data_IF_465728367185
#
_entry.id   IF_465728367185
#
_cell.length_a   1.000
_cell.length_b   1.000
_cell.length_c   1.000
_cell.angle_alpha   90.00
_cell.angle_beta   90.00
_cell.angle_gamma   90.00
#
_symmetry.space_group_name_H-M   'P 1'
#
loop_
_entity.id
_entity.type
_entity.pdbx_description
1 polymer ?
#
# COMPACT_ATOMS: atom_id res chain seq x y z
N UNK A 1 58.93 47.30 -15.43
CA UNK A 1 59.20 46.06 -14.73
C UNK A 1 59.27 44.90 -13.49
N UNK A 2 59.51 43.72 -14.11
CA UNK A 2 58.57 42.74 -13.99
C UNK A 2 59.23 41.70 -12.35
N UNK A 3 58.66 41.29 -11.77
CA UNK A 3 58.71 39.90 -11.56
C UNK A 3 58.20 38.62 -11.53
N UNK A 4 57.98 37.65 -11.81
CA UNK A 4 57.73 36.51 -11.49
C UNK A 4 57.74 35.93 -10.22
N UNK A 5 57.24 35.03 -9.40
CA UNK A 5 56.15 33.68 -10.16
C UNK A 5 55.80 32.68 -8.59
N UNK A 6 54.67 32.21 -8.86
CA UNK A 6 54.52 30.70 -7.37
C UNK A 6 52.80 30.34 -7.75
N UNK A 7 53.20 28.98 -8.80
CA UNK A 7 52.20 28.06 -8.63
C UNK A 7 52.45 27.00 -6.77
N UNK A 8 51.15 26.68 -7.01
CA UNK A 8 50.67 25.15 -6.71
C UNK A 8 49.25 24.83 -6.43
N UNK A 9 49.05 24.09 -7.52
CA UNK A 9 47.39 23.40 -7.87
C UNK A 9 47.84 21.91 -6.90
N UNK A 10 46.85 21.78 -6.01
CA UNK A 10 46.89 20.22 -5.36
C UNK A 10 45.30 19.85 -6.04
N UNK A 11 45.62 18.33 -7.03
CA UNK A 11 44.50 18.07 -7.51
C UNK A 11 44.80 16.45 -6.48
N UNK A 12 43.72 15.91 -6.00
CA UNK A 12 43.07 14.60 -5.65
C UNK A 12 42.45 13.79 -6.40
N UNK A 13 43.43 12.47 -7.30
CA UNK A 13 42.99 11.61 -8.17
C UNK A 13 42.52 10.36 -6.92
N UNK A 14 41.54 9.85 -7.33
CA UNK A 14 41.47 9.08 -6.66
C UNK A 14 40.80 7.57 -7.48
N UNK A 15 41.54 6.77 -7.78
CA UNK A 15 41.71 5.35 -8.97
C UNK A 15 40.31 4.75 -8.52
N UNK A 16 39.62 4.57 -9.60
CA UNK A 16 38.56 3.27 -9.78
C UNK A 16 39.49 1.91 -10.41
N UNK A 17 39.93 0.71 -9.52
CA UNK A 17 39.93 -0.26 -10.06
C UNK A 17 39.01 -0.90 -11.11
N UNK A 18 38.80 -0.71 -12.17
CA UNK A 18 38.53 -2.06 -12.75
C UNK A 18 38.66 -3.55 -12.49
N UNK A 19 37.96 -4.09 -12.27
CA UNK A 19 38.32 -5.59 -12.60
C UNK A 19 36.79 -6.10 -13.37
N UNK A 20 37.42 -6.09 -14.69
CA UNK A 20 36.65 -6.97 -16.14
C UNK A 20 36.54 -8.11 -16.21
N UNK A 21 34.78 -9.04 -15.86
CA UNK A 21 34.86 -9.69 -16.50
C UNK A 21 33.90 -10.04 -17.38
N UNK A 22 34.37 -10.22 -18.72
CA UNK A 22 33.68 -10.94 -20.02
C UNK A 22 32.96 -11.98 -19.93
N UNK A 23 31.00 -11.48 -20.60
CA UNK A 23 30.30 -12.71 -21.22
C UNK A 23 29.07 -11.57 -21.65
N UNK A 24 28.58 -12.07 -22.82
CA UNK A 24 28.42 -13.03 -23.79
C UNK A 24 26.71 -12.73 -24.57
N UNK A 25 26.75 -12.34 -25.45
CA UNK A 25 25.21 -12.41 -26.02
C UNK A 25 25.38 -13.65 -26.35
N UNK A 26 23.83 -14.03 -25.64
CA UNK A 26 22.73 -14.98 -26.54
C UNK A 26 21.37 -14.93 -25.63
N UNK A 27 20.29 -14.58 -26.53
CA UNK A 27 18.70 -14.41 -25.85
C UNK A 27 18.43 -16.08 -24.96
N UNK A 28 17.49 -15.97 -24.62
CA UNK A 28 16.66 -16.89 -23.86
C UNK A 28 16.71 -17.41 -22.46
N UNK A 29 15.89 -17.48 -21.92
CA UNK A 29 15.72 -18.69 -20.25
C UNK A 29 16.52 -17.88 -19.05
N UNK A 30 15.66 -18.26 -18.02
CA UNK A 30 16.27 -17.76 -16.94
C UNK A 30 17.46 -18.15 -16.20
N UNK A 31 18.38 -16.90 -15.41
CA UNK A 31 18.74 -17.96 -14.04
C UNK A 31 18.92 -17.02 -12.29
N UNK A 32 18.05 -17.32 -11.61
CA UNK A 32 18.36 -16.45 -10.38
C UNK A 32 20.13 -16.96 -9.61
N UNK A 33 20.47 -15.22 -9.98
CA UNK A 33 22.18 -15.26 -9.05
C UNK A 33 21.80 -15.32 -7.46
N UNK A 34 22.01 -16.74 -7.18
CA UNK A 34 21.83 -16.98 -5.21
C UNK A 34 22.22 -16.63 -4.41
N UNK A 35 21.80 -16.17 -3.60
CA UNK A 35 22.19 -15.34 -2.08
C UNK A 35 23.25 -16.94 -1.69
N UNK A 36 24.22 -16.29 -1.09
CA UNK A 36 25.10 -16.69 0.17
C UNK A 36 24.33 -16.99 1.52
N UNK A 37 24.37 -18.45 1.68
CA UNK A 37 23.40 -19.09 3.24
C UNK A 37 24.32 -17.72 4.62
N UNK A 38 23.61 -17.44 5.10
CA UNK A 38 24.13 -16.97 6.22
C UNK A 38 22.99 -17.80 7.49
N UNK A 39 23.67 -18.87 8.14
CA UNK A 39 23.17 -19.98 9.21
C UNK A 39 22.27 -18.86 10.51
N UNK A 40 20.86 -19.12 10.81
CA UNK A 40 20.35 -18.71 11.80
C UNK A 40 19.42 -20.04 12.29
N UNK A 41 20.36 -20.55 13.60
CA UNK A 41 19.45 -21.61 14.23
C UNK A 41 18.31 -21.23 14.83
N UNK A 42 17.15 -22.02 14.39
CA UNK A 42 15.66 -21.62 15.23
C UNK A 42 15.74 -23.26 15.86
N UNK A 43 15.58 -22.96 16.81
CA UNK A 43 15.11 -24.33 17.62
C UNK A 43 13.50 -23.74 17.82
N UNK A 44 13.18 -25.79 17.59
CA UNK A 44 11.46 -25.91 17.80
C UNK A 44 10.93 -26.49 18.65
N UNK A 45 10.13 -26.16 19.22
CA UNK A 45 9.18 -26.71 20.25
C UNK A 45 7.65 -26.78 20.06
N UNK A 46 7.35 -27.75 19.49
CA UNK A 46 5.58 -28.31 19.34
C UNK A 46 4.68 -28.03 20.60
N UNK A 47 4.10 -27.53 19.97
CA UNK A 47 2.76 -28.43 21.06
C UNK A 47 1.36 -28.56 20.49
N UNK A 48 0.63 -29.95 20.08
CA UNK A 48 -0.41 -30.09 19.56
C UNK A 48 -1.16 -31.12 20.28
N UNK A 49 -2.23 -30.97 20.83
CA UNK A 49 -3.26 -32.11 21.60
C UNK A 49 -4.14 -31.52 21.56
N UNK A 50 -5.54 -31.67 21.15
CA UNK A 50 -6.43 -33.06 21.15
C UNK A 50 -7.69 -33.00 22.27
N UNK A 51 -8.70 -32.94 21.86
CA UNK A 51 -9.75 -33.75 21.10
C UNK A 51 -10.74 -33.23 21.97
N UNK A 52 -12.29 -34.09 20.95
CA UNK A 52 -13.17 -34.26 21.28
C UNK A 52 -14.39 -33.34 21.65
N UNK A 53 -15.95 -33.64 21.38
CA UNK A 53 -16.74 -34.37 20.60
C UNK A 53 -18.02 -34.52 21.03
N UNK A 54 -18.90 -34.85 20.35
CA UNK A 54 -20.93 -35.19 20.70
C UNK A 54 -21.31 -33.97 20.92
N UNK A 55 -22.08 -33.62 19.42
CA UNK A 55 -23.36 -34.78 19.08
C UNK A 55 -24.39 -34.63 19.75
N UNK A 56 -25.53 -33.84 19.32
CA UNK A 56 -26.98 -34.34 19.72
C UNK A 56 -28.02 -33.48 18.95
N UNK A 57 -28.63 -34.03 17.99
CA UNK A 57 -30.04 -33.57 17.08
C UNK A 57 -31.37 -33.19 18.00
N UNK A 58 -32.64 -33.05 18.03
CA UNK A 58 -33.58 -32.78 17.63
C UNK A 58 -34.62 -31.88 16.84
N UNK A 59 -35.31 -32.53 16.24
CA UNK A 59 -36.39 -32.43 15.54
C UNK A 59 -37.37 -32.07 16.15
N UNK A 60 -38.45 -31.10 15.06
CA UNK A 60 -39.96 -30.99 15.81
C UNK A 60 -40.24 -30.06 16.88
N UNK A 61 -40.89 -29.17 16.29
CA UNK A 61 -42.74 -29.12 15.81
C UNK A 61 -42.89 -27.36 15.04
N UNK A 62 -44.13 -28.04 14.32
CA UNK A 62 -44.65 -27.09 13.41
C UNK A 62 -45.95 -26.33 14.35
N UNK A 63 -45.55 -24.76 14.02
CA UNK A 63 -47.11 -23.79 14.36
C UNK A 63 -46.97 -22.61 13.31
N UNK A 64 -48.19 -22.63 12.62
CA UNK A 64 -48.75 -21.82 12.02
C UNK A 64 -49.21 -20.86 12.03
N UNK A 65 -48.65 -19.43 11.95
CA UNK A 65 -49.38 -18.30 12.00
C UNK A 65 -48.73 -16.96 10.87
N UNK A 66 -49.83 -16.75 10.02
CA UNK A 66 -50.07 -15.89 9.50
C UNK A 66 -49.37 -14.75 9.95
N UNK A 67 -48.63 -13.48 9.76
CA UNK A 67 -48.73 -12.47 9.44
C UNK A 67 -47.61 -11.59 8.87
N UNK A 68 -47.97 -10.23 8.46
CA UNK A 68 -47.88 -9.25 7.41
C UNK A 68 -46.07 -9.19 7.32
N UNK A 69 -46.17 -9.11 6.06
CA UNK A 69 -44.69 -8.54 5.23
C UNK A 69 -44.41 -7.22 5.97
N UNK A 70 -43.72 -7.87 7.26
CA UNK A 70 -43.03 -6.23 7.41
C UNK A 70 -41.14 -6.54 6.64
N UNK A 71 -41.07 -5.16 5.92
CA UNK A 71 -39.30 -5.65 5.49
C UNK A 71 -38.99 -5.13 6.18
N UNK A 72 -37.80 -6.15 6.43
CA UNK A 72 -36.62 -5.52 7.52
C UNK A 72 -35.92 -4.27 7.19
N UNK A 73 -36.14 -3.56 8.38
CA UNK A 73 -35.44 -1.78 8.14
C UNK A 73 -34.27 -1.89 8.47
N UNK A 74 -33.33 -2.36 7.44
CA UNK A 74 -31.66 -2.21 7.03
C UNK A 74 -31.41 -0.63 8.23
N UNK A 75 -31.10 -0.76 9.41
CA UNK A 75 -30.56 0.30 9.61
C UNK A 75 -29.57 0.94 9.35
N UNK A 76 -29.85 2.18 8.39
CA UNK A 76 -28.67 2.95 7.70
C UNK A 76 -27.76 3.42 8.97
N UNK A 77 -26.39 2.95 9.22
CA UNK A 77 -25.16 3.21 9.74
C UNK A 77 -24.84 4.59 8.93
N UNK A 78 -25.15 6.17 9.35
CA UNK A 78 -24.60 6.92 9.23
C UNK A 78 -23.42 7.09 9.42
N UNK A 79 -22.74 7.35 8.40
CA UNK A 79 -20.90 7.64 8.99
C UNK A 79 -21.04 8.52 9.83
N UNK A 80 -20.14 8.22 10.93
CA UNK A 80 -19.47 9.41 12.30
C UNK A 80 -18.36 9.99 11.93
N UNK A 81 -18.48 11.02 11.78
CA UNK A 81 -17.21 12.18 11.45
C UNK A 81 -16.67 12.14 12.45
N UNK A 82 -15.52 11.67 13.11
CA UNK A 82 -14.43 12.13 14.19
C UNK A 82 -14.19 13.12 14.51
N UNK A 83 -14.09 13.63 13.16
CA UNK A 83 -13.11 15.05 13.12
C UNK A 83 -14.06 16.20 13.07
N UNK A 84 -13.55 17.08 13.61
CA UNK A 84 -14.57 18.25 13.92
C UNK A 84 -14.11 18.97 12.63
N UNK A 85 -15.64 19.59 12.20
CA UNK A 85 -15.83 20.26 10.45
C UNK A 85 -15.15 21.29 10.27
N UNK A 86 -14.05 22.02 10.96
CA UNK A 86 -13.19 23.15 10.71
C UNK A 86 -11.61 22.76 11.09
N UNK A 87 -11.40 21.99 11.79
CA UNK A 87 -9.97 21.06 11.66
C UNK A 87 -8.96 20.99 10.08
N UNK A 88 -8.13 21.37 10.69
CA UNK A 88 -7.52 21.37 9.10
C UNK A 88 -6.66 19.95 9.41
N UNK A 89 -6.34 19.17 10.10
CA UNK A 89 -6.20 17.86 10.67
C UNK A 89 -7.16 16.80 10.56
N UNK A 90 -6.86 15.51 9.89
CA UNK A 90 -7.53 14.58 10.48
C UNK A 90 -7.74 14.18 11.83
N UNK A 91 -8.72 13.98 13.02
CA UNK A 91 -8.03 12.66 14.15
C UNK A 91 -7.57 11.66 14.20
N UNK A 92 -6.62 11.55 14.14
CA UNK A 92 -5.46 10.46 13.97
C UNK A 92 -4.41 10.92 15.30
N UNK A 93 -4.89 10.85 16.51
CA UNK A 93 -4.29 11.32 17.82
C UNK A 93 -3.63 9.90 18.53
N UNK A 94 -4.67 8.57 18.06
CA UNK A 94 -4.43 7.27 18.57
C UNK A 94 -4.67 7.16 20.31
N UNK A 95 -5.75 8.10 20.80
CA UNK A 95 -6.25 7.92 22.32
C UNK A 95 -6.44 6.97 22.37
N UNK A 96 -5.85 6.32 23.96
CA UNK A 96 -6.17 4.96 24.84
C UNK A 96 -5.66 4.17 24.25
N UNK A 97 -4.77 2.79 23.18
CA UNK A 97 -4.22 2.31 23.34
C UNK A 97 -5.11 1.30 22.08
N UNK A 98 -6.31 2.00 21.55
CA UNK A 98 -6.90 1.73 20.75
C UNK A 98 -5.92 1.75 19.05
N UNK A 99 -6.18 0.70 18.37
CA UNK A 99 -5.55 0.39 17.11
C UNK A 99 -6.06 1.42 16.06
N UNK A 100 -5.00 2.21 14.84
CA UNK A 100 -5.79 3.43 14.39
C UNK A 100 -6.39 2.80 13.18
N UNK A 101 -6.42 1.55 12.89
CA UNK A 101 -6.96 0.94 11.79
C UNK A 101 -6.46 -0.27 11.17
N UNK A 102 -7.00 -0.85 10.59
CA UNK A 102 -6.40 -1.86 9.18
C UNK A 102 -5.74 -1.70 8.16
N UNK A 103 -4.44 -1.82 8.20
CA UNK A 103 -3.48 -2.06 7.09
C UNK A 103 -3.32 -3.15 6.48
N UNK A 104 -4.15 -3.49 5.16
CA UNK A 104 -4.04 -4.47 4.61
C UNK A 104 -2.88 -4.66 3.58
N UNK A 105 -1.83 -5.62 3.26
CA UNK A 105 -0.98 -6.08 1.98
C UNK A 105 -1.40 -6.73 1.47
N UNK A 106 -2.01 -7.07 0.40
CA UNK A 106 -1.77 -7.86 -0.32
C UNK A 106 -0.35 -7.81 -1.31
N UNK A 107 0.18 -8.88 -1.18
CA UNK A 107 1.69 -9.17 -1.73
C UNK A 107 1.54 -10.55 -3.14
N UNK A 108 2.05 -9.91 -4.16
CA UNK A 108 1.86 -11.27 -4.93
C UNK A 108 3.77 -10.99 -5.33
N UNK A 109 3.94 -12.45 -5.20
CA UNK A 109 5.10 -12.70 -5.70
C UNK A 109 4.95 -13.82 -6.72
N UNK A 110 4.36 -14.48 -6.77
CA UNK A 110 4.69 -15.76 -7.81
C UNK A 110 3.05 -15.90 -8.29
N UNK A 111 3.32 -15.85 -9.80
CA UNK A 111 2.03 -15.90 -10.75
C UNK A 111 1.96 -17.70 -11.60
N UNK A 112 0.34 -17.65 -11.90
CA UNK A 112 0.54 -18.65 -12.72
C UNK A 112 0.98 -18.72 -14.06
N UNK A 113 1.60 -19.78 -14.57
CA UNK A 113 2.47 -19.97 -15.59
C UNK A 113 1.49 -18.96 -17.47
N UNK A 114 0.77 -19.55 -17.12
CA UNK A 114 -0.38 -19.51 -18.54
C UNK A 114 -0.32 -17.30 -19.03
N UNK A 115 0.25 -16.71 -18.06
CA UNK A 115 0.18 -15.59 -17.69
C UNK A 115 1.77 -14.58 -17.92
N UNK A 116 2.66 -15.96 -18.16
CA UNK A 116 3.32 -15.50 -18.72
C UNK A 116 4.95 -14.23 -18.27
N UNK A 117 4.12 -14.18 -16.98
CA UNK A 117 4.74 -13.10 -16.09
C UNK A 117 5.72 -13.57 -15.22
N UNK A 118 6.65 -13.25 -14.78
CA UNK A 118 8.32 -13.07 -13.93
C UNK A 118 7.63 -13.25 -12.38
N UNK A 119 8.29 -14.01 -11.95
CA UNK A 119 8.03 -13.78 -10.03
C UNK A 119 8.50 -12.45 -9.64
N UNK A 120 8.37 -12.08 -8.75
CA UNK A 120 8.28 -10.85 -8.50
C UNK A 120 9.87 -10.53 -6.85
N UNK A 121 10.62 -11.28 -7.18
CA UNK A 121 12.03 -11.34 -6.07
C UNK A 121 12.46 -10.13 -5.60
N UNK A 122 12.44 -9.97 -3.95
CA UNK A 122 12.33 -9.00 -3.13
C UNK A 122 11.04 -8.62 -2.45
N UNK A 123 9.80 -8.78 -2.82
CA UNK A 123 8.44 -8.15 -2.88
C UNK A 123 8.20 -8.69 -1.57
N UNK A 124 8.40 -9.60 -0.90
CA UNK A 124 8.24 -10.40 0.39
C UNK A 124 9.15 -9.49 1.25
N UNK A 125 10.51 -8.93 1.17
CA UNK A 125 11.31 -7.75 2.19
C UNK A 125 10.12 -6.44 1.71
N UNK A 126 9.58 -5.91 0.88
CA UNK A 126 8.73 -5.06 0.60
C UNK A 126 7.41 -5.03 1.78
N UNK A 127 7.38 -6.37 1.64
CA UNK A 127 6.38 -6.41 2.39
C UNK A 127 6.25 -6.71 4.26
N UNK A 128 7.53 -7.28 4.47
CA UNK A 128 7.91 -7.16 5.88
C UNK A 128 8.69 -5.93 6.15
N UNK A 129 8.99 -4.99 5.50
CA UNK A 129 9.04 -3.87 5.96
C UNK A 129 7.84 -2.85 5.96
N UNK A 130 7.17 -3.07 5.34
CA UNK A 130 5.91 -2.43 5.45
C UNK A 130 5.03 -2.85 6.78
N UNK A 131 5.32 -4.33 7.01
CA UNK A 131 4.01 -4.88 7.96
C UNK A 131 5.00 -4.55 9.59
N UNK A 132 6.64 -4.39 9.60
CA UNK A 132 6.85 -3.85 10.82
C UNK A 132 6.55 -2.23 10.66
N UNK A 133 6.62 -1.69 10.00
CA UNK A 133 6.51 -0.03 9.91
C UNK A 133 4.85 -0.04 10.27
N UNK A 134 3.88 -0.27 9.84
CA UNK A 134 2.50 0.05 10.29
C UNK A 134 2.24 -1.35 11.29
N UNK A 135 2.77 -1.81 12.09
CA UNK A 135 2.40 -2.50 13.54
C UNK A 135 3.15 -1.89 14.44
N UNK A 136 4.24 -1.08 14.31
CA UNK A 136 5.27 0.25 14.97
C UNK A 136 4.03 1.24 15.10
N UNK A 137 3.11 1.95 14.03
CA UNK A 137 2.19 2.75 14.24
C UNK A 137 1.23 2.51 14.48
N UNK A 138 1.09 1.28 14.97
CA UNK A 138 -0.54 1.01 16.16
C UNK A 138 -1.71 0.82 15.00
N UNK A 139 -1.23 -0.17 13.52
CA UNK A 139 -2.20 -0.25 12.74
C UNK A 139 -2.35 -2.04 13.17
N UNK A 140 -3.83 -2.57 12.94
CA UNK A 140 -4.07 -4.21 12.86
C UNK A 140 -3.57 -4.35 11.63
N UNK A 141 -2.66 -4.91 10.79
CA UNK A 141 -1.64 -5.38 10.25
C UNK A 141 -2.31 -6.31 9.31
N UNK A 142 -2.41 -7.15 8.31
CA UNK A 142 -2.93 -8.32 7.73
C UNK A 142 -2.19 -8.44 6.41
N UNK A 143 -2.11 -9.37 5.97
CA UNK A 143 -1.08 -10.00 4.60
C UNK A 143 -1.47 -11.30 4.44
N UNK A 144 -1.50 -10.96 3.07
CA UNK A 144 -2.26 -11.99 1.83
C UNK A 144 -1.23 -11.84 0.55
N UNK A 145 -0.77 -12.82 0.71
CA UNK A 145 0.40 -13.57 -0.31
C UNK A 145 -0.06 -14.72 -1.48
N UNK A 146 -0.37 -14.23 -2.42
CA UNK A 146 -0.12 -15.04 -4.04
C UNK A 146 -1.93 -15.39 -3.93
N UNK A 147 -2.35 -14.30 -3.91
CA UNK A 147 -3.68 -14.48 -3.68
C UNK A 147 -4.54 -14.67 -5.23
N UNK A 148 -5.49 -16.03 -5.57
CA UNK A 148 -5.89 -16.06 -6.49
C UNK A 148 -7.47 -14.61 -6.55
N UNK A 149 -7.48 -14.35 -7.63
CA UNK A 149 -8.43 -13.29 -8.04
C UNK A 149 -10.09 -13.37 -6.93
N UNK A 150 -10.51 -14.66 -7.36
CA UNK A 150 -11.69 -14.50 -5.94
C UNK A 150 -11.80 -14.93 -4.63
N UNK A 151 -10.05 -15.15 -4.45
CA UNK A 151 -10.08 -15.00 -2.98
C UNK A 151 -9.68 -13.57 -2.24
N UNK A 152 -8.85 -13.12 -3.50
CA UNK A 152 -8.92 -11.32 -3.41
C UNK A 152 -9.75 -10.63 -3.34
N UNK A 153 -10.79 -10.46 -3.95
CA UNK A 153 -11.82 -10.22 -3.83
C UNK A 153 -12.87 -10.44 -2.64
N UNK A 154 -12.69 -11.46 -2.28
CA UNK A 154 -13.63 -12.06 -0.92
C UNK A 154 -12.91 -10.99 0.22
N UNK A 155 -11.50 -11.03 0.14
CA UNK A 155 -10.85 -10.19 1.02
C UNK A 155 -11.18 -8.91 1.46
N UNK A 156 -11.47 -7.98 0.36
CA UNK A 156 -11.72 -7.20 -0.20
C UNK A 156 -13.06 -6.30 0.07
N UNK A 157 -13.77 -7.59 -0.11
CA UNK A 157 -15.44 -7.28 0.40
C UNK A 157 -15.60 -7.68 1.79
N UNK A 158 -14.91 -8.93 2.49
CA UNK A 158 -14.65 -8.76 3.84
C UNK A 158 -14.63 -7.41 4.62
N UNK A 159 -13.46 -7.08 4.16
CA UNK A 159 -12.91 -5.84 4.86
C UNK A 159 -13.29 -4.40 4.67
N UNK A 160 -14.38 -3.90 3.53
CA UNK A 160 -14.81 -3.23 3.29
C UNK A 160 -16.23 -3.13 3.84
N UNK A 161 -16.99 -4.51 3.73
CA UNK A 161 -18.93 -4.57 4.29
C UNK A 161 -18.95 -5.75 5.56
N UNK A 162 -18.02 -5.96 5.65
CA UNK A 162 -18.61 -6.78 7.22
C UNK A 162 -17.69 -6.06 8.50
N UNK A 163 -16.36 -5.64 7.88
CA UNK A 163 -15.19 -5.04 9.31
C UNK A 163 -16.39 -3.53 9.24
N UNK A 164 -16.56 -3.03 10.84
CA UNK A 164 -17.31 -2.08 10.98
C UNK A 164 -15.69 -1.55 11.16
N UNK A 165 -15.66 -0.24 10.71
CA UNK A 165 -14.37 0.39 11.19
C UNK A 165 -14.87 1.78 11.69
N UNK A 166 -15.82 2.10 12.81
CA UNK A 166 -16.20 3.02 12.94
C UNK A 166 -15.47 3.57 14.51
N UNK A 167 -15.12 2.58 14.68
CA UNK A 167 -13.58 3.02 16.11
C UNK A 167 -12.79 3.41 15.83
N UNK A 168 -12.29 3.28 14.21
CA UNK A 168 -10.76 3.17 13.34
C UNK A 168 -10.98 4.95 13.32
N UNK A 169 -9.51 5.34 13.27
CA UNK A 169 -9.22 6.49 13.11
C UNK A 169 -8.93 6.44 10.58
N UNK A 170 -8.52 5.47 10.55
CA UNK A 170 -7.96 5.18 8.96
C UNK A 170 -7.79 4.50 8.59
N UNK A 171 -7.63 4.04 7.61
CA UNK A 171 -7.27 2.94 6.98
C UNK A 171 -6.21 2.97 5.88
N UNK A 172 -5.63 1.84 5.53
CA UNK A 172 -4.51 2.06 4.46
C UNK A 172 -4.19 0.13 4.12
N UNK A 173 -4.17 0.06 2.61
CA UNK A 173 -4.03 -0.71 1.65
C UNK A 173 -2.22 -0.36 1.02
N UNK A 174 -2.00 -1.39 1.52
CA UNK A 174 -0.90 -1.66 0.00
C UNK A 174 -1.10 -3.02 -1.06
N UNK A 175 -0.73 -2.47 -1.87
CA UNK A 175 -0.83 -3.24 -3.48
C UNK A 175 0.14 -3.45 -4.08
N UNK A 176 1.17 -4.91 -3.99
CA UNK A 176 2.80 -4.99 -4.21
C UNK A 176 2.24 -6.60 -5.42
N UNK A 177 2.53 -5.47 -7.02
CA UNK A 177 2.45 -6.97 -7.67
C UNK A 177 2.70 -6.23 -9.32
N UNK A 178 2.47 -7.17 -10.08
CA UNK A 178 2.48 -6.55 -11.26
C UNK A 178 1.35 -5.70 -12.13
N UNK A 179 1.05 -5.01 -12.82
CA UNK A 179 0.82 -3.96 -13.59
C UNK A 179 0.37 -3.71 -14.57
N UNK A 180 -0.15 -2.98 -15.21
CA UNK A 180 -0.54 -2.09 -16.63
C UNK A 180 -1.17 -1.35 -16.68
N UNK A 181 -1.57 -0.39 -17.59
CA UNK A 181 -2.65 0.50 -17.70
C UNK A 181 -3.99 0.25 -17.38
N UNK A 182 -4.47 0.82 -15.95
CA UNK A 182 -5.95 0.77 -15.43
C UNK A 182 -6.27 -0.98 -14.92
N UNK A 183 -5.01 -2.27 -14.74
CA UNK A 183 -4.59 -3.47 -14.34
C UNK A 183 -4.34 -3.86 -13.22
N UNK A 184 -4.25 -4.63 -12.29
CA UNK A 184 -3.12 -5.47 -11.68
C UNK A 184 -3.64 -6.42 -11.87
N UNK A 185 -2.19 -7.24 -10.77
CA UNK A 185 -2.64 -8.72 -11.49
C UNK A 185 -3.02 -9.52 -10.04
N UNK A 186 -4.18 -10.14 -10.16
CA UNK A 186 -3.32 -11.34 -9.07
C UNK A 186 -3.14 -12.67 -9.49
N UNK A 187 -2.44 -13.60 -8.56
CA UNK A 187 -2.02 -14.94 -8.91
C UNK A 187 -2.45 -15.33 -10.26
N UNK A 188 -3.70 -15.63 -10.78
CA UNK A 188 -4.33 -16.28 -11.79
C UNK A 188 -4.61 -15.39 -13.13
N UNK A 189 -5.52 -14.12 -12.82
CA UNK A 189 -5.56 -13.16 -13.84
C UNK A 189 -5.61 -11.87 -13.42
N UNK A 190 -5.40 -10.72 -14.13
CA UNK A 190 -5.45 -9.34 -14.34
C UNK A 190 -7.16 -9.10 -13.90
N UNK A 191 -7.25 -7.95 -13.60
CA UNK A 191 -8.74 -7.35 -13.19
C UNK A 191 -8.31 -5.78 -13.08
N UNK A 192 -9.33 -4.84 -13.33
CA UNK A 192 -9.56 -3.59 -12.54
C UNK A 192 -9.14 -2.75 -11.73
N UNK A 193 -8.01 -2.38 -11.62
CA UNK A 193 -7.99 -1.95 -10.10
C UNK A 193 -8.87 -0.69 -9.40
N UNK A 194 -9.93 -0.35 -10.22
CA UNK A 194 -11.16 0.21 -9.59
C UNK A 194 -11.42 -0.56 -8.73
N UNK A 195 -11.63 -1.65 -8.93
CA UNK A 195 -12.39 -2.86 -8.26
C UNK A 195 -12.10 -3.04 -6.49
N UNK A 196 -10.67 -2.24 -6.18
CA UNK A 196 -10.05 -2.27 -5.13
C UNK A 196 -10.79 -0.99 -4.40
N UNK A 197 -10.57 -0.01 -5.34
CA UNK A 197 -10.50 1.50 -4.75
C UNK A 197 -12.05 1.85 -4.26
N UNK A 198 -12.65 1.51 -5.53
CA UNK A 198 -14.45 1.48 -5.29
C UNK A 198 -15.09 0.64 -3.70
N UNK A 199 -14.26 -0.53 -4.05
CA UNK A 199 -15.09 -0.92 -2.34
C UNK A 199 -15.01 0.28 -1.56
N UNK A 200 -13.98 0.63 -0.89
CA UNK A 200 -13.59 1.58 0.06
C UNK A 200 -14.39 3.14 0.05
N UNK A 201 -14.72 3.44 -1.26
CA UNK A 201 -15.47 4.93 -1.26
C UNK A 201 -16.79 4.61 -0.25
N UNK A 202 -17.35 5.88 0.08
CA UNK A 202 -17.97 6.34 1.09
C UNK A 202 -19.61 5.78 1.16
N UNK A 203 -19.92 5.55 -0.01
CA UNK A 203 -21.21 4.56 0.00
C UNK A 203 -21.15 3.45 -0.10
N UNK A 204 -20.00 2.28 -0.06
CA UNK A 204 -19.56 0.67 -0.19
C UNK A 204 -19.01 0.56 1.27
N UNK A 205 -18.31 1.83 1.52
CA UNK A 205 -17.86 1.38 3.03
C UNK A 205 -18.47 2.03 4.13
N UNK A 206 -19.49 2.71 4.31
CA UNK A 206 -20.11 3.70 5.53
C UNK A 206 -19.62 3.87 6.51
N UNK A 207 -18.48 3.24 7.21
CA UNK A 207 -17.58 2.79 8.06
C UNK A 207 -16.71 4.08 8.45
N UNK A 208 -16.07 3.92 7.03
CA UNK A 208 -14.67 4.73 6.24
C UNK A 208 -15.35 6.56 6.02
N UNK A 209 -16.68 6.82 5.72
CA UNK A 209 -16.88 8.14 5.48
C UNK A 209 -16.53 9.10 6.40
N UNK A 210 -15.95 10.29 5.83
CA UNK A 210 -14.99 10.83 6.81
C UNK A 210 -13.91 10.51 7.53
N UNK A 211 -13.37 9.39 7.09
CA UNK A 211 -11.76 9.04 7.32
C UNK A 211 -10.73 8.93 6.34
N UNK A 212 -9.37 8.88 6.38
CA UNK A 212 -8.83 9.25 5.30
C UNK A 212 -8.58 7.67 4.84
N UNK A 213 -8.40 7.46 3.92
CA UNK A 213 -8.11 6.38 3.37
C UNK A 213 -7.51 6.14 2.37
N UNK A 214 -6.19 5.41 2.57
CA UNK A 214 -4.74 5.34 2.31
C UNK A 214 -4.15 4.50 1.34
N UNK A 215 -3.64 4.40 0.06
CA UNK A 215 -3.55 3.46 -0.38
C UNK A 215 -2.32 3.48 -1.65
N UNK A 216 -1.59 2.18 -0.94
CA UNK A 216 0.27 2.50 -1.64
C UNK A 216 0.44 1.29 -2.86
N UNK A 217 0.39 1.87 -3.84
CA UNK A 217 0.31 0.77 -4.91
C UNK A 217 2.04 1.26 -5.81
N UNK A 218 2.49 -0.61 -5.60
CA UNK A 218 3.57 -1.11 -6.24
C UNK A 218 3.30 -1.59 -7.26
N UNK A 219 3.17 -1.00 -8.64
CA UNK A 219 2.87 -1.71 -9.90
C UNK A 219 3.41 -1.01 -10.77
N UNK A 220 3.48 -1.38 -11.84
CA UNK A 220 3.49 -0.40 -12.77
C UNK A 220 2.21 0.05 -13.34
N UNK A 221 2.66 0.94 -14.77
CA UNK A 221 1.37 1.58 -15.04
C UNK A 221 1.15 1.96 -16.46
N UNK A 222 1.68 1.11 -17.54
CA UNK A 222 1.66 1.48 -18.94
C UNK A 222 1.72 2.42 -19.65
N UNK A 223 1.63 2.62 -20.99
CA UNK A 223 2.25 3.99 -21.53
C UNK A 223 0.74 4.80 -22.78
N UNK A 224 0.94 5.82 -21.68
CA UNK A 224 -0.49 6.86 -22.13
C UNK A 224 -1.70 6.65 -21.85
N UNK A 225 -2.76 7.34 -21.59
CA UNK A 225 -3.23 8.63 -20.37
C UNK A 225 -4.52 7.99 -20.55
N UNK A 226 -5.39 8.69 -19.18
CA UNK A 226 -6.59 8.93 -18.45
C UNK A 226 -7.50 9.69 -19.36
N UNK A 227 -8.62 9.19 -19.05
CA UNK A 227 -9.58 10.26 -19.59
C UNK A 227 -10.57 11.04 -18.76
N UNK A 228 -10.35 11.37 -17.16
CA UNK A 228 -10.49 11.93 -16.26
C UNK A 228 -12.85 11.15 -16.66
N UNK A 229 -13.19 11.51 -15.55
CA UNK A 229 -14.89 11.67 -15.40
C UNK A 229 -15.57 12.86 -15.46
N UNK A 230 -16.47 12.92 -16.04
CA UNK A 230 -17.86 14.40 -16.29
C UNK A 230 -18.44 14.35 -15.11
N UNK A 231 -18.48 15.11 -14.01
CA UNK A 231 -19.37 14.83 -12.86
C UNK A 231 -20.66 15.62 -13.04
N UNK A 232 -22.14 15.48 -13.12
CA UNK A 232 -23.18 16.11 -13.23
C UNK A 232 -23.61 16.92 -11.61
N UNK A 233 -24.04 17.67 -11.64
CA UNK A 233 -24.76 18.11 -10.76
C UNK A 233 -26.03 18.58 -10.59
N UNK A 234 -26.80 17.92 -9.16
CA UNK A 234 -28.37 18.09 -9.15
C UNK A 234 -28.58 18.23 -8.03
N UNK A 235 -28.84 19.64 -7.49
CA UNK A 235 -29.29 20.33 -6.29
C UNK A 235 -30.69 19.91 -5.60
N UNK A 236 -31.25 19.96 -4.87
CA UNK A 236 -31.94 21.04 -3.61
C UNK A 236 -31.95 20.06 -2.27
N UNK A 237 -32.58 21.58 -1.67
CA UNK A 237 -33.28 21.33 -0.29
C UNK A 237 -32.82 20.71 0.75
N UNK A 238 -32.63 21.18 2.07
CA UNK A 238 -33.34 21.86 3.62
C UNK A 238 -32.79 20.72 4.67
N UNK A 239 -32.22 21.47 5.55
CA UNK A 239 -31.40 20.75 6.54
C UNK A 239 -29.69 20.32 6.55
N UNK A 240 -29.28 21.06 7.60
CA UNK A 240 -27.52 20.66 7.44
C UNK A 240 -26.98 19.53 7.68
N UNK A 241 -27.52 18.25 6.53
CA UNK A 241 -26.80 17.56 6.36
C UNK A 241 -25.65 17.76 5.38
N UNK A 242 -24.39 17.50 5.77
CA UNK A 242 -23.48 18.06 4.61
C UNK A 242 -23.17 17.01 4.22
N UNK A 243 -23.43 16.43 2.66
CA UNK A 243 -22.80 15.14 1.70
C UNK A 243 -21.18 15.34 1.50
N UNK A 244 -20.76 14.28 1.71
CA UNK A 244 -19.34 14.54 1.37
C UNK A 244 -19.35 13.55 -0.39
N UNK A 245 -18.62 14.45 -1.23
CA UNK A 245 -18.52 13.55 -2.15
C UNK A 245 -18.49 11.76 -2.23
N UNK A 246 -18.61 10.76 -2.74
CA UNK A 246 -18.79 9.43 -2.52
C UNK A 246 -16.79 9.25 -2.57
N UNK A 247 -16.34 9.85 -3.52
CA UNK A 247 -14.51 9.25 -3.50
C UNK A 247 -13.77 10.23 -2.66
N UNK A 248 -14.37 11.07 -1.77
CA UNK A 248 -13.73 12.16 -0.66
C UNK A 248 -12.45 11.08 0.14
N UNK A 249 -11.84 12.20 0.91
CA UNK A 249 -11.09 11.05 2.14
C UNK A 249 -10.29 10.12 1.29
N UNK A 250 -9.74 9.99 0.10
CA UNK A 250 -9.09 9.21 -0.21
C UNK A 250 -7.20 9.88 -1.01
N UNK A 251 -6.40 8.79 -0.48
CA UNK A 251 -5.07 9.38 -0.76
C UNK A 251 -4.35 8.30 -1.35
N UNK A 252 -4.11 8.72 -2.41
CA UNK A 252 -3.14 7.09 -3.01
C UNK A 252 -1.80 7.79 -3.65
N UNK A 253 -0.83 7.08 -3.58
CA UNK A 253 0.60 6.83 -4.11
C UNK A 253 1.08 5.32 -4.96
N UNK A 254 1.15 6.10 -5.89
CA UNK A 254 1.57 5.14 -6.82
C UNK A 254 3.03 4.95 -7.24
N UNK A 255 3.78 3.74 -6.85
CA UNK A 255 5.28 3.83 -7.17
C UNK A 255 5.78 4.35 -8.12
N UNK A 256 4.92 4.50 -9.06
CA UNK A 256 5.81 5.24 -10.70
C UNK A 256 4.68 5.87 -10.86
N UNK A 257 4.74 7.16 -12.30
CA UNK A 257 3.65 7.63 -12.66
C UNK A 257 3.23 6.86 -13.90
N UNK A 258 2.06 7.09 -14.19
CA UNK A 258 1.35 6.61 -15.38
C UNK A 258 2.31 7.05 -16.57
N UNK A 259 2.68 5.70 -17.28
CA UNK A 259 3.30 5.39 -18.76
C UNK A 259 4.69 4.51 -18.08
N UNK A 260 5.17 4.12 -17.06
CA UNK A 260 6.44 4.17 -16.66
C UNK A 260 6.60 2.79 -15.69
N UNK A 261 8.12 1.97 -15.83
CA UNK A 261 7.73 1.26 -15.24
C UNK A 261 8.14 1.73 -13.68
N UNK A 262 7.96 0.55 -12.57
CA UNK A 262 8.40 0.35 -11.21
C UNK A 262 9.69 -0.56 -11.11
N UNK A 263 10.55 0.13 -10.93
CA UNK A 263 12.04 -0.52 -10.29
C UNK A 263 11.50 -1.16 -8.91
N UNK A 264 12.34 -2.47 -9.24
CA UNK A 264 12.66 -3.42 -8.03
C UNK A 264 13.73 -3.97 -8.06
N UNK A 265 14.68 -4.15 -7.15
CA UNK A 265 15.95 -4.87 -6.75
C UNK A 265 15.51 -6.19 -6.13
N UNK A 266 16.09 -7.14 -6.94
CA UNK A 266 15.50 -8.65 -6.81
C UNK A 266 15.82 -9.11 -4.86
N UNK A 267 17.06 -8.21 -3.93
CA UNK A 267 17.49 -8.54 -3.23
C UNK A 267 17.21 -7.54 -1.68
N UNK A 268 16.54 -6.20 -2.39
CA UNK A 268 16.79 -5.23 -1.34
C UNK A 268 15.06 -4.55 -1.44
N UNK A 269 14.18 -5.27 -2.13
CA UNK A 269 12.85 -4.90 -2.54
C UNK A 269 12.94 -3.37 -3.37
N UNK A 270 11.75 -3.08 -3.22
CA UNK A 270 11.57 -1.92 -4.30
C UNK A 270 11.98 -0.68 -3.99
N UNK A 271 12.16 0.34 -5.12
CA UNK A 271 12.82 1.65 -4.70
C UNK A 271 11.96 2.74 -4.27
N UNK A 272 10.68 2.34 -4.06
CA UNK A 272 9.39 3.67 -3.79
C UNK A 272 9.03 2.75 -2.23
N UNK A 273 9.16 1.28 -2.15
CA UNK A 273 8.93 1.17 -0.04
C UNK A 273 10.21 1.29 0.29
N UNK A 274 11.45 1.05 -0.07
CA UNK A 274 12.45 1.64 0.83
C UNK A 274 12.47 2.86 1.39
N UNK A 275 12.28 3.82 0.31
CA UNK A 275 12.15 4.94 0.07
C UNK A 275 10.95 5.62 1.38
N UNK A 276 9.53 5.20 1.26
CA UNK A 276 9.12 5.49 1.57
C UNK A 276 8.98 5.07 3.24
N UNK A 277 9.81 3.84 3.53
CA UNK A 277 9.95 3.14 4.70
C UNK A 277 10.76 3.81 5.67
N UNK A 278 11.79 4.22 4.95
CA UNK A 278 13.01 5.47 5.24
C UNK A 278 12.23 7.12 5.36
N UNK A 279 11.40 7.31 4.70
CA UNK A 279 10.65 8.89 5.27
C UNK A 279 9.68 8.49 6.17
N UNK A 280 9.02 7.51 6.40
CA UNK A 280 8.14 7.27 7.52
C UNK A 280 8.61 7.15 8.40
N UNK A 281 9.90 6.51 9.14
CA UNK A 281 10.60 6.53 9.99
C UNK A 281 11.30 7.91 10.61
N UNK A 282 11.94 8.64 9.56
CA UNK A 282 12.24 10.01 9.76
C UNK A 282 11.66 11.28 9.52
N UNK A 283 10.17 11.08 9.19
CA UNK A 283 9.96 13.23 9.12
C UNK A 283 8.48 12.68 8.94
N UNK A 284 7.51 11.35 9.71
CA UNK A 284 6.15 11.31 9.97
C UNK A 284 5.48 12.05 11.27
N UNK A 285 6.88 12.02 12.12
CA UNK A 285 6.02 13.11 13.56
C UNK A 285 5.98 14.85 12.60
N UNK A 286 6.62 15.03 11.88
CA UNK A 286 7.00 16.79 11.59
C UNK A 286 6.52 17.30 10.28
N UNK A 287 5.84 16.47 9.22
CA UNK A 287 4.94 16.34 8.54
C UNK A 287 3.98 15.85 7.45
N UNK A 288 3.13 16.25 7.21
CA UNK A 288 1.65 15.31 6.47
C UNK A 288 1.91 14.46 5.67
N UNK A 289 1.16 13.53 5.14
CA UNK A 289 1.02 12.33 3.96
C UNK A 289 1.58 13.23 2.78
N UNK A 290 1.55 14.20 2.58
CA UNK A 290 1.27 14.83 0.68
C UNK A 290 2.89 15.44 1.16
N UNK A 291 3.73 16.25 2.28
CA UNK A 291 4.49 16.92 2.20
C UNK A 291 5.91 15.80 2.52
N UNK A 292 5.06 14.33 3.05
CA UNK A 292 6.36 12.81 2.94
C UNK A 292 6.14 12.57 1.60
N UNK A 293 5.45 12.45 0.61
CA UNK A 293 5.72 12.43 -0.69
C UNK A 293 7.10 12.98 -1.28
N UNK A 294 6.95 14.25 -1.11
CA UNK A 294 7.97 14.99 -1.96
C UNK A 294 9.33 14.60 -1.22
N UNK A 295 9.15 13.86 0.13
CA UNK A 295 10.38 14.02 0.49
C UNK A 295 11.00 11.83 0.04
N UNK A 296 9.92 11.20 -0.17
CA UNK A 296 10.26 10.04 -0.84
C UNK A 296 10.69 10.16 -2.15
N UNK A 297 10.12 10.98 -2.63
CA UNK A 297 10.51 11.31 -4.44
C UNK A 297 12.03 11.84 -4.55
N UNK A 298 12.26 12.67 -3.37
CA UNK A 298 13.75 13.22 -3.19
C UNK A 298 14.74 12.47 -2.69
N UNK A 299 13.97 11.23 -2.15
CA UNK A 299 14.58 9.86 -1.85
C UNK A 299 15.43 8.63 -2.86
N UNK A 300 13.87 9.03 -3.36
CA UNK A 300 14.40 7.96 -4.75
C UNK A 300 15.60 8.64 -5.90
N UNK A 301 14.81 10.02 -5.83
CA UNK A 301 16.15 10.44 -7.09
C UNK A 301 17.24 10.50 -6.96
N UNK A 302 17.38 10.73 -5.30
CA UNK A 302 18.96 10.46 -5.21
C UNK A 302 19.72 9.53 -5.14
N UNK A 303 19.14 8.63 -4.73
CA UNK A 303 19.58 7.61 -3.95
C UNK A 303 19.48 6.01 -4.74
N UNK A 304 18.63 6.28 -5.86
CA UNK A 304 18.30 5.26 -7.01
C UNK A 304 18.49 4.93 -8.69
N UNK A 305 19.17 4.35 -9.21
CA UNK A 305 19.49 4.14 -10.47
C UNK A 305 19.65 3.17 -10.74
N UNK A 306 18.96 2.40 -12.39
CA UNK A 306 19.34 1.49 -12.91
C UNK A 306 20.45 1.06 -13.54
N UNK A 307 20.98 0.05 -12.69
CA UNK A 307 22.29 -0.82 -13.56
C UNK A 307 22.02 -2.19 -14.12
N UNK A 308 21.55 -1.85 -15.69
CA UNK A 308 21.58 -2.95 -16.59
C UNK A 308 22.24 -2.50 -17.81
N UNK A 309 23.95 -2.63 -17.41
CA UNK A 309 24.93 -1.83 -18.72
C UNK A 309 25.05 -2.61 -20.05
N UNK A 310 23.95 -4.01 -20.04
CA UNK A 310 24.14 -4.46 -21.43
C UNK A 310 22.77 -4.19 -22.49
N UNK A 311 22.15 -3.91 -21.52
CA UNK A 311 20.49 -2.71 -22.23
C UNK A 311 20.79 -0.99 -22.23
N UNK A 312 21.00 -0.61 -23.53
CA UNK A 312 20.59 0.71 -23.16
C UNK A 312 19.49 1.53 -22.89
N UNK A 313 18.24 0.29 -23.08
CA UNK A 313 17.08 0.88 -22.91
C UNK A 313 16.79 0.76 -22.05
N UNK A 314 17.39 0.16 -20.72
CA UNK A 314 17.19 -0.39 -19.35
C UNK A 314 18.49 0.10 -18.44
N UNK A 315 19.38 0.67 -19.02
CA UNK A 315 20.19 1.14 -17.67
C UNK A 315 20.05 2.75 -17.65
N UNK A 316 21.12 3.43 -16.47
CA UNK A 316 20.91 4.29 -16.06
C UNK A 316 19.45 5.25 -16.20
N UNK A 317 18.44 4.43 -15.78
CA UNK A 317 16.76 4.94 -15.59
C UNK A 317 16.64 5.19 -14.38
N UNK A 318 15.66 6.26 -14.04
CA UNK A 318 14.93 7.19 -12.79
C UNK A 318 13.88 6.57 -12.90
N UNK A 319 13.28 6.75 -11.84
CA UNK A 319 11.65 6.87 -11.30
C UNK A 319 11.02 7.96 -10.24
N UNK A 320 10.39 8.46 -10.48
CA UNK A 320 9.46 8.84 -9.47
C UNK A 320 8.18 8.21 -8.82
N UNK A 321 7.98 8.27 -7.82
CA UNK A 321 6.46 8.36 -7.28
C UNK A 321 5.53 9.62 -7.87
N UNK A 322 4.17 9.31 -7.93
CA UNK A 322 2.80 9.97 -7.88
C UNK A 322 1.87 9.48 -6.66
N UNK A 323 1.27 11.42 -6.69
CA UNK A 323 0.06 10.38 -5.87
C UNK A 323 -0.93 11.63 -6.20
N UNK A 324 -2.38 10.98 -5.83
CA UNK A 324 -3.65 11.43 -6.49
C UNK A 324 -4.30 11.55 -5.14
N UNK A 325 -5.02 12.67 -4.45
CA UNK A 325 -5.90 12.82 -3.64
C UNK A 325 -6.99 13.52 -3.50
N UNK A 326 -7.63 13.12 -2.80
CA UNK A 326 -9.39 13.84 -2.81
C UNK A 326 -9.23 13.95 -0.97
N UNK A 327 -8.20 14.08 -0.15
CA UNK A 327 -8.09 14.19 1.26
C UNK A 327 -8.55 15.74 1.79
N UNK A 328 -9.46 15.46 2.07
CA UNK A 328 -10.29 17.11 2.81
C UNK A 328 -9.50 17.90 4.02
N UNK A 329 -8.82 17.15 4.56
CA UNK A 329 -7.58 17.26 4.98
C UNK A 329 -6.53 17.00 5.72
N UNK A 330 -5.61 17.41 6.10
CA UNK A 330 -4.16 16.86 6.10
C UNK A 330 -3.87 15.96 7.38
N UNK A 331 -3.26 14.93 6.34
CA UNK A 331 -3.27 13.53 7.34
C UNK A 331 -1.78 13.59 7.97
N UNK A 332 -2.00 13.13 9.12
CA UNK A 332 -0.67 13.56 9.83
C UNK A 332 -0.69 12.81 10.80
N UNK A 333 0.57 11.63 11.29
CA UNK A 333 0.44 10.34 12.17
C UNK A 333 1.21 11.13 13.56
N UNK A 334 0.28 11.79 14.15
CA UNK A 334 0.74 11.97 15.42
C UNK A 334 1.22 10.76 16.14
N UNK A 335 2.09 10.92 17.49
CA UNK A 335 2.63 10.11 18.21
C UNK A 335 1.71 9.45 19.10
N UNK A 336 1.69 8.04 19.40
CA UNK A 336 1.35 7.59 20.52
C UNK A 336 1.27 8.01 21.69
N UNK A 337 0.73 9.06 22.38
CA UNK A 337 0.87 9.15 23.89
C UNK A 337 0.64 7.91 24.75
N UNK A 338 2.31 7.64 24.76
CA UNK A 338 1.75 6.32 25.89
C UNK A 338 1.84 6.62 27.45
N UNK A 339 1.50 7.36 27.83
CA UNK A 339 1.13 8.16 29.15
C UNK A 339 -0.42 8.53 29.73
N UNK A 340 -0.50 7.39 30.73
CA UNK A 340 -1.15 7.52 31.77
C UNK A 340 -0.92 6.24 32.69
N UNK A 341 -0.33 5.48 33.21
CA UNK A 341 -0.04 4.95 33.88
C UNK A 341 1.24 5.41 35.17
N UNK A 342 0.94 5.63 36.14
CA UNK A 342 2.01 6.50 37.01
C UNK A 342 0.73 7.07 38.56
#
# INVERSE_FOLDING_TARGET
LGFSAGADTVGFSAGADAVGFSAGADGGDGNAFGCVNVPTDVTSSDDNRDAGGLGLGKMALSSSSSDMHQGRYVPQTKGVLNTHRDSYYYTMNSMGGKPRGHCLIFNHKHFDKHLGMNDRSGTNRDRDEIRRLFVSLGFLVKVFDDLRYDDLKEQIEQYSKDVDHSSYECFVLFFLSHGEEGLFYAKDTSFKHDMIFKAFEGDSCVTLAGKPKMFFIQACRGGKLDHGIEMIDQTDAGGSSHKLPVTADCFTMWSTVPGYYSWRNTCNGSWFIQSLVHVFKTEMHRMDLASMHACINRHMINNFESNVPGDRGMHKKKQVSSMVSTATRFIHFFPQNTSQNI
#
